data_IF_986347223967
#
_entry.id   IF_986347223967
#
_cell.length_a   1.000
_cell.length_b   1.000
_cell.length_c   1.000
_cell.angle_alpha   90.00
_cell.angle_beta   90.00
_cell.angle_gamma   90.00
#
_symmetry.space_group_name_H-M   'P 1'
#
loop_
_entity.id
_entity.type
_entity.pdbx_description
1 polymer ?
#
# COMPACT_ATOMS: atom_id res chain seq x y z
N UNK A 1 0.05 -5.22 -11.69
CA UNK A 1 0.31 -5.09 -10.38
C UNK A 1 1.80 -5.15 -10.35
N UNK A 2 2.41 -3.82 -9.57
CA UNK A 2 3.20 -3.20 -8.80
C UNK A 2 3.79 -4.18 -8.01
N UNK A 3 4.89 -4.94 -8.13
CA UNK A 3 5.60 -5.62 -6.75
C UNK A 3 6.00 -4.90 -5.74
N UNK A 4 5.79 -5.29 -4.36
CA UNK A 4 5.98 -4.42 -3.52
C UNK A 4 7.53 -4.09 -3.41
N UNK A 5 8.22 -2.94 -2.97
CA UNK A 5 9.24 -3.00 -2.80
C UNK A 5 10.55 -3.39 -1.26
N UNK A 6 9.30 -3.55 0.01
CA UNK A 6 9.42 -3.41 1.04
C UNK A 6 8.40 -5.30 1.48
N UNK A 7 9.28 -6.16 1.26
CA UNK A 7 9.30 -7.52 1.66
C UNK A 7 10.60 -8.27 1.57
N UNK A 8 10.58 -9.54 2.50
CA UNK A 8 11.20 -10.57 2.11
C UNK A 8 10.82 -11.67 1.89
N UNK A 9 11.41 -12.14 1.00
CA UNK A 9 11.41 -13.92 0.53
C UNK A 9 11.54 -14.68 1.78
N UNK A 10 10.75 -15.87 2.26
CA UNK A 10 10.95 -16.70 2.69
C UNK A 10 10.77 -17.99 2.21
N UNK A 11 11.31 -19.40 3.07
CA UNK A 11 10.53 -20.35 2.38
C UNK A 11 9.52 -20.87 2.31
N UNK A 12 8.97 -22.19 1.13
CA UNK A 12 7.69 -22.49 1.07
C UNK A 12 7.12 -21.37 0.00
N UNK A 13 7.73 -20.55 -1.07
CA UNK A 13 6.95 -19.41 -1.60
C UNK A 13 6.09 -18.43 -0.25
N UNK A 14 6.40 -18.45 1.14
CA UNK A 14 5.97 -17.70 1.90
C UNK A 14 6.71 -15.91 1.85
N UNK A 15 6.16 -14.94 1.93
CA UNK A 15 6.69 -13.59 2.31
C UNK A 15 6.27 -13.06 3.45
N UNK A 16 7.40 -11.97 3.80
CA UNK A 16 7.47 -11.20 5.22
C UNK A 16 7.08 -9.60 4.88
N UNK A 17 5.93 -9.25 4.83
CA UNK A 17 5.67 -7.48 4.40
C UNK A 17 6.16 -7.13 5.42
N UNK A 18 6.80 -5.87 5.02
CA UNK A 18 7.40 -4.68 5.85
C UNK A 18 7.08 -3.49 5.47
N UNK A 19 5.97 -3.64 5.16
CA UNK A 19 5.07 -1.98 4.69
C UNK A 19 4.48 -1.69 5.76
N UNK A 20 3.78 -2.17 6.77
CA UNK A 20 3.46 -1.46 8.12
C UNK A 20 3.74 -2.39 9.16
N UNK A 21 3.37 -1.78 10.37
CA UNK A 21 4.03 -2.56 11.65
C UNK A 21 2.86 -3.54 11.73
N UNK A 22 2.11 -4.20 11.44
CA UNK A 22 1.77 -5.92 11.34
C UNK A 22 2.95 -6.75 11.18
N UNK A 23 4.13 -6.46 10.45
CA UNK A 23 4.74 -7.35 9.74
C UNK A 23 4.35 -8.52 9.26
N UNK A 24 2.96 -8.54 8.79
CA UNK A 24 2.41 -9.87 8.16
C UNK A 24 3.56 -10.92 7.43
N UNK A 25 3.40 -12.16 7.54
CA UNK A 25 3.58 -13.40 6.91
C UNK A 25 2.60 -13.17 5.91
N UNK A 26 2.86 -13.83 4.81
CA UNK A 26 1.63 -14.08 3.62
C UNK A 26 2.24 -15.58 2.96
N UNK A 27 0.94 -16.01 3.39
CA UNK A 27 1.51 -17.52 2.27
C UNK A 27 1.18 -17.32 0.94
N UNK A 28 1.35 -18.71 -0.12
CA UNK A 28 1.52 -18.52 -1.56
C UNK A 28 -0.04 -18.08 -2.10
N UNK A 29 -0.62 -17.51 -2.38
CA UNK A 29 -2.09 -16.77 -3.24
C UNK A 29 -2.87 -16.10 -1.86
N UNK A 30 -2.40 -16.33 -0.50
CA UNK A 30 -2.90 -15.35 0.79
C UNK A 30 -2.46 -13.88 0.74
N UNK A 31 -3.34 -13.10 1.56
CA UNK A 31 -3.55 -11.84 1.28
C UNK A 31 -3.00 -11.07 2.64
N UNK A 32 -2.25 -10.13 2.87
CA UNK A 32 -1.80 -9.56 3.99
C UNK A 32 -2.43 -9.04 4.97
N UNK A 33 -3.36 -8.53 6.46
CA UNK A 33 -4.06 -8.12 6.97
C UNK A 33 -4.91 -6.94 6.64
N UNK A 34 -4.40 -5.98 5.46
CA UNK A 34 -4.95 -5.20 5.29
C UNK A 34 -6.09 -5.57 3.28
N UNK A 35 -5.32 -6.55 3.08
CA UNK A 35 -6.22 -7.23 1.86
C UNK A 35 -5.66 -6.11 0.59
N UNK A 36 -4.73 -5.46 0.63
CA UNK A 36 -4.24 -4.92 -0.56
C UNK A 36 -3.01 -5.11 -0.96
N UNK A 37 -2.24 -6.31 -0.74
CA UNK A 37 -1.19 -6.85 -0.56
C UNK A 37 -1.24 -8.68 -0.91
N UNK A 38 -0.80 -9.04 -2.13
CA UNK A 38 -0.95 -10.46 -2.48
C UNK A 38 0.18 -11.44 -2.64
N UNK A 39 0.39 -12.08 -2.13
CA UNK A 39 1.86 -13.15 -2.39
C UNK A 39 1.18 -13.81 -3.60
N UNK A 40 1.95 -14.26 -4.72
CA UNK A 40 1.79 -14.36 -5.91
C UNK A 40 3.10 -15.19 -6.24
N UNK A 41 3.46 -16.27 -6.34
CA UNK A 41 4.23 -17.27 -6.27
C UNK A 41 5.85 -16.73 -5.42
N UNK A 42 5.86 -16.79 -4.29
CA UNK A 42 6.46 -16.08 -3.35
C UNK A 42 7.31 -14.31 -3.72
N UNK A 43 5.90 -13.70 -4.58
CA UNK A 43 6.85 -12.43 -4.88
C UNK A 43 5.26 -11.28 -4.21
N UNK A 44 5.57 -10.68 -3.42
CA UNK A 44 4.24 -9.70 -2.89
C UNK A 44 4.33 -8.69 -3.85
N UNK A 45 2.79 -8.49 -4.35
CA UNK A 45 2.15 -7.40 -5.56
C UNK A 45 1.09 -6.24 -4.32
N UNK A 46 1.24 -5.18 -4.89
CA UNK A 46 0.43 -4.36 -4.72
C UNK A 46 -0.66 -4.49 -5.35
N UNK A 47 -1.98 -4.00 -4.94
CA UNK A 47 -2.96 -4.48 -5.64
C UNK A 47 -3.71 -3.29 -6.04
N UNK A 48 -3.63 -2.02 -5.53
CA UNK A 48 -4.20 -0.49 -5.49
C UNK A 48 -3.56 0.29 -5.62
N UNK A 49 -1.95 -0.28 -6.01
CA UNK A 49 -0.97 0.87 -6.64
C UNK A 49 -1.68 1.15 -7.53
N UNK A 50 -1.51 3.45 -7.44
CA UNK A 50 -2.30 4.12 -8.14
C UNK A 50 -3.25 4.15 -8.18
N UNK A 51 -4.40 3.51 -7.88
CA UNK A 51 -5.93 3.05 -7.58
C UNK A 51 -6.48 4.74 -7.07
N UNK A 52 -7.02 5.33 -7.34
CA UNK A 52 -8.06 6.70 -6.41
C UNK A 52 -8.95 5.90 -5.82
N UNK A 53 -9.14 5.54 -4.20
CA UNK A 53 -10.28 5.23 -3.77
C UNK A 53 -11.29 6.31 -3.66
N UNK A 54 -11.22 7.44 -3.82
CA UNK A 54 -12.30 8.23 -4.26
C UNK A 54 -11.61 9.57 -4.89
N UNK A 55 -12.42 10.48 -5.80
CA UNK A 55 -12.11 11.94 -6.22
C UNK A 55 -13.37 12.64 -6.46
N UNK A 56 -13.13 13.54 -5.75
CA UNK A 56 -14.51 14.64 -5.49
C UNK A 56 -13.50 15.87 -6.36
N UNK A 57 -14.48 16.92 -6.45
CA UNK A 57 -14.48 18.24 -6.70
C UNK A 57 -14.64 19.06 -6.19
N UNK A 58 -14.03 19.72 -5.05
CA UNK A 58 -14.04 20.49 -4.39
C UNK A 58 -13.61 21.70 -4.09
N UNK A 59 -14.42 22.94 -3.94
CA UNK A 59 -13.06 24.18 -3.68
C UNK A 59 -11.98 24.12 -3.08
N UNK A 60 -10.49 24.91 -3.19
CA UNK A 60 -9.12 24.34 -2.91
C UNK A 60 -9.30 24.49 -1.26
N UNK A 61 -10.43 25.73 -1.00
CA UNK A 61 -10.28 26.18 0.83
C UNK A 61 -10.48 24.90 1.27
N UNK A 62 -11.60 24.40 1.31
CA UNK A 62 -11.69 22.62 1.71
C UNK A 62 -10.37 21.77 2.49
N UNK A 63 -9.68 22.10 1.87
CA UNK A 63 -7.89 21.43 2.29
C UNK A 63 -7.68 22.47 2.96
N UNK A 64 -7.00 21.93 4.26
CA UNK A 64 -6.16 22.83 4.79
C UNK A 64 -5.20 24.07 5.10
N UNK A 65 -5.35 24.29 3.80
CA UNK A 65 -4.34 24.98 3.00
C UNK A 65 -4.17 26.80 3.15
N UNK A 66 -5.29 27.49 3.89
CA UNK A 66 -5.48 28.72 4.19
C UNK A 66 -4.72 29.11 4.50
N UNK A 67 -3.78 28.77 5.86
CA UNK A 67 -2.96 29.47 5.82
C UNK A 67 -1.23 28.74 5.84
N UNK A 68 -1.32 27.97 4.78
CA UNK A 68 -0.19 27.19 3.98
C UNK A 68 0.84 28.54 3.75
N UNK A 69 2.05 28.85 3.58
CA UNK A 69 2.58 29.68 2.92
C UNK A 69 2.25 30.72 2.91
N UNK A 70 1.38 31.87 4.28
CA UNK A 70 1.30 33.51 4.02
C UNK A 70 2.10 34.17 3.80
N UNK A 71 2.25 35.08 2.71
CA UNK A 71 3.05 35.76 2.96
C UNK A 71 4.53 35.93 1.60
N UNK A 72 4.46 35.06 0.69
CA UNK A 72 5.19 34.89 -0.40
C UNK A 72 4.14 35.00 -1.91
#
# INVERSE_FOLDING_TARGET
MYEAMLYERLPNSRVQCNVCQWRCTIGEGKFGVCRVYQNRGGTLYNLNYAAASSVVVDPIEKKPLFHFFPAS
#
